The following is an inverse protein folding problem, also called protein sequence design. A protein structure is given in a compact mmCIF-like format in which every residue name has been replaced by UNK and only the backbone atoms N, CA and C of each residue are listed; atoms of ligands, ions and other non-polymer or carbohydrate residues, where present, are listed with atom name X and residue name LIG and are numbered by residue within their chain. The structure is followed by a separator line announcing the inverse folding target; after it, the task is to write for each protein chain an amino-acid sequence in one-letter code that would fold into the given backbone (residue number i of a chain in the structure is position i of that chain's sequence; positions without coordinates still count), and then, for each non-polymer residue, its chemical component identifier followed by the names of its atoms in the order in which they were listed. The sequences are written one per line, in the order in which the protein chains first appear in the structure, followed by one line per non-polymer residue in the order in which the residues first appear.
data_IF_581961805829
#
_entry.id   IF_581961805829
#
_cell.length_a   1.000
_cell.length_b   1.000
_cell.length_c   1.000
_cell.angle_alpha   90.00
_cell.angle_beta   90.00
_cell.angle_gamma   90.00
#
_symmetry.space_group_name_H-M   'P 1'
#
loop_
_entity.id
_entity.type
_entity.pdbx_description
1 polymer ?
#
# COMPACT_ATOMS: atom_id res chain seq x y z
N UNK A 1 39.21 -14.69 -18.28
CA UNK A 1 38.57 -13.88 -17.81
C UNK A 1 37.52 -13.58 -18.14
N UNK A 2 36.86 -14.17 -19.36
CA UNK A 2 35.66 -14.27 -20.70
C UNK A 2 34.38 -15.44 -19.92
N UNK A 3 35.10 -16.34 -19.09
CA UNK A 3 34.29 -17.54 -18.71
C UNK A 3 33.94 -16.63 -17.14
N UNK A 4 34.48 -16.16 -16.26
CA UNK A 4 33.63 -15.48 -15.20
C UNK A 4 32.76 -14.78 -15.50
N UNK A 5 32.77 -13.84 -16.35
CA UNK A 5 31.74 -12.26 -16.89
C UNK A 5 30.38 -13.04 -17.02
N UNK A 6 30.77 -14.39 -18.38
CA UNK A 6 30.29 -15.04 -18.78
C UNK A 6 28.51 -15.65 -17.44
N UNK A 7 29.56 -16.44 -16.84
CA UNK A 7 29.01 -16.98 -15.37
C UNK A 7 28.05 -16.16 -14.80
N UNK A 8 28.57 -15.30 -14.36
CA UNK A 8 28.12 -14.07 -13.95
C UNK A 8 26.86 -13.31 -14.05
N UNK A 9 26.75 -13.29 -15.66
CA UNK A 9 25.84 -12.89 -16.34
C UNK A 9 24.62 -14.01 -16.29
N UNK A 10 25.12 -14.86 -16.63
CA UNK A 10 24.03 -16.23 -16.63
C UNK A 10 23.47 -16.18 -15.06
N UNK A 11 24.02 -16.43 -13.99
CA UNK A 11 23.82 -16.31 -12.28
C UNK A 11 22.50 -15.16 -12.29
N UNK A 12 22.88 -14.47 -12.65
CA UNK A 12 22.04 -13.01 -12.47
C UNK A 12 21.16 -13.13 -13.42
N UNK A 13 21.05 -13.54 -14.90
CA UNK A 13 19.65 -13.55 -15.28
C UNK A 13 19.06 -14.96 -14.79
N UNK A 14 19.18 -15.77 -14.64
CA UNK A 14 18.45 -16.90 -13.75
C UNK A 14 17.91 -16.53 -12.77
N UNK A 15 18.63 -15.87 -11.78
CA UNK A 15 17.99 -15.45 -10.61
C UNK A 15 17.18 -14.41 -10.51
N UNK A 16 16.97 -13.29 -11.59
CA UNK A 16 16.22 -12.12 -12.52
C UNK A 16 15.14 -12.67 -12.99
N UNK A 17 15.00 -14.33 -13.33
CA UNK A 17 13.75 -14.71 -13.96
C UNK A 17 12.80 -15.80 -12.77
N UNK A 18 13.56 -15.58 -11.53
CA UNK A 18 12.98 -16.13 -10.09
C UNK A 18 12.12 -14.73 -9.97
N UNK A 19 10.58 -14.66 -9.18
CA UNK A 19 10.11 -13.84 -8.96
C UNK A 19 10.73 -14.24 -7.07
N UNK A 20 11.72 -13.41 -6.74
CA UNK A 20 12.20 -13.61 -5.23
C UNK A 20 11.30 -13.42 -4.10
N UNK A 21 10.11 -13.17 -4.71
CA UNK A 21 9.16 -13.54 -3.71
C UNK A 21 8.56 -14.54 -3.30
N UNK A 22 8.04 -15.52 -1.95
CA UNK A 22 7.48 -16.95 -2.03
C UNK A 22 6.09 -16.11 -2.40
N UNK A 23 5.58 -17.49 -2.67
CA UNK A 23 3.74 -17.41 -2.52
C UNK A 23 2.87 -16.62 -1.92
N UNK A 24 3.93 -16.69 -0.49
CA UNK A 24 2.75 -16.27 0.64
C UNK A 24 2.94 -14.63 0.21
N UNK A 25 3.65 -13.65 0.03
CA UNK A 25 4.25 -12.55 -0.73
C UNK A 25 3.04 -12.15 -1.37
N UNK A 26 3.22 -13.13 -2.74
CA UNK A 26 1.77 -13.29 -3.49
C UNK A 26 0.48 -12.74 -3.31
N UNK A 27 0.29 -13.50 -2.44
CA UNK A 27 -0.59 -14.47 -1.78
C UNK A 27 -1.07 -13.55 -0.80
N UNK A 28 -0.74 -12.62 0.21
CA UNK A 28 -0.52 -11.34 1.03
C UNK A 28 -0.99 -10.57 0.17
N UNK A 29 -0.35 -9.85 -1.05
CA UNK A 29 -0.81 -8.74 -1.67
C UNK A 29 -2.27 -8.98 -2.51
N UNK A 30 -2.11 -10.01 -2.50
CA UNK A 30 -3.77 -10.05 -3.82
C UNK A 30 -4.78 -10.39 -2.27
N UNK A 31 -4.41 -10.59 -1.12
CA UNK A 31 -5.67 -10.65 -0.37
C UNK A 31 -5.75 -9.56 0.17
N UNK A 32 -4.47 -8.40 0.39
CA UNK A 32 -4.81 -7.20 0.80
C UNK A 32 -5.73 -6.49 -0.11
N UNK A 33 -5.21 -6.70 -1.83
CA UNK A 33 -6.03 -6.09 -2.92
C UNK A 33 -7.47 -6.63 -3.20
N UNK A 34 -7.54 -7.91 -2.49
CA UNK A 34 -9.53 -8.00 -2.86
C UNK A 34 -10.07 -7.64 -1.55
N UNK A 35 -9.44 -7.39 -0.19
CA UNK A 35 -9.97 -7.05 0.37
C UNK A 35 -9.89 -5.20 0.81
N UNK A 36 -9.47 -4.49 -0.44
CA UNK A 36 -9.70 -2.82 -0.44
C UNK A 36 -10.73 -3.13 -1.37
N UNK A 37 -11.53 -4.37 -2.23
CA UNK A 37 -12.55 -3.56 -3.25
C UNK A 37 -11.74 -3.99 -4.41
N UNK A 38 -10.42 -4.12 -4.70
CA UNK A 38 -9.95 -4.15 -6.08
C UNK A 38 -9.30 -5.62 -6.66
N UNK A 39 -9.71 -6.03 -7.66
CA UNK A 39 -8.82 -7.06 -8.13
C UNK A 39 -7.52 -7.45 -8.83
N UNK A 40 -7.02 -8.59 -9.11
CA UNK A 40 -5.53 -8.54 -9.18
C UNK A 40 -5.47 -8.21 -10.16
N UNK A 41 -5.95 -7.78 -11.29
CA UNK A 41 -5.45 -6.37 -12.35
C UNK A 41 -5.03 -5.55 -12.37
N UNK A 42 -5.65 -4.68 -11.29
CA UNK A 42 -5.17 -3.61 -10.29
C UNK A 42 -3.81 -3.98 -9.63
N UNK A 43 -3.50 -5.21 -9.02
CA UNK A 43 -2.51 -5.33 -8.14
C UNK A 43 -1.52 -5.03 -9.25
N UNK A 44 -1.66 -5.92 -10.56
CA UNK A 44 -0.29 -6.30 -11.22
C UNK A 44 0.05 -4.91 -12.13
N UNK A 45 -1.24 -3.87 -12.38
CA UNK A 45 -0.82 -2.59 -13.04
C UNK A 45 -0.58 -1.60 -11.71
N UNK A 46 -0.41 -1.76 -10.19
CA UNK A 46 0.41 -0.75 -9.59
C UNK A 46 1.71 -1.38 -9.25
N UNK A 47 1.89 -2.35 -9.85
CA UNK A 47 3.19 -3.43 -9.51
C UNK A 47 4.05 -2.52 -10.58
N UNK A 48 3.33 -2.70 -12.11
CA UNK A 48 4.09 -2.59 -13.41
C UNK A 48 4.48 -1.07 -13.23
N UNK A 49 3.27 -0.02 -13.00
CA UNK A 49 3.45 1.33 -12.96
C UNK A 49 4.66 2.21 -11.98
N UNK A 50 4.54 1.42 -11.08
CA UNK A 50 5.81 1.79 -10.08
C UNK A 50 7.64 1.09 -10.63
N UNK A 51 7.50 -0.13 -10.86
CA UNK A 51 8.48 -0.49 -11.89
C UNK A 51 9.08 0.53 -12.84
N UNK A 52 8.52 0.54 -13.51
CA UNK A 52 8.23 1.79 -15.00
C UNK A 52 8.77 3.06 -14.42
N UNK A 53 8.55 3.82 -12.97
CA UNK A 53 8.23 4.93 -13.01
C UNK A 53 9.84 5.07 -12.21
N UNK A 54 10.02 3.72 -11.67
CA UNK A 54 11.20 3.73 -10.71
C UNK A 54 12.48 3.15 -11.59
N UNK A 55 12.38 2.68 -13.11
CA UNK A 55 13.20 2.08 -13.32
C UNK A 55 13.69 0.97 -12.70
N UNK A 56 12.70 0.28 -11.85
CA UNK A 56 12.95 -1.40 -11.53
C UNK A 56 12.97 -2.24 -12.21
N UNK A 57 13.20 -3.57 -12.10
CA UNK A 57 12.61 -4.62 -12.57
C UNK A 57 11.55 -5.02 -11.53
N UNK A 58 10.63 -6.13 -11.64
CA UNK A 58 9.39 -6.74 -10.92
C UNK A 58 10.38 -7.56 -10.11
N UNK A 59 11.78 -8.45 -10.39
CA UNK A 59 12.63 -9.04 -9.53
C UNK A 59 13.18 -8.21 -8.40
N UNK A 60 13.07 -6.42 -8.30
CA UNK A 60 13.74 -5.83 -7.43
C UNK A 60 12.64 -5.27 -6.65
N UNK A 61 11.46 -5.48 -6.54
CA UNK A 61 10.16 -4.31 -5.81
C UNK A 61 9.33 -5.53 -4.89
N UNK A 62 9.00 -4.88 -3.49
CA UNK A 62 8.07 -6.23 -3.20
C UNK A 62 6.87 -5.57 -3.00
N UNK A 63 6.24 -6.57 -3.82
CA UNK A 63 4.38 -6.74 -4.21
C UNK A 63 4.06 -6.57 -3.08
N UNK A 64 4.38 -6.95 -2.04
CA UNK A 64 3.54 -5.77 -0.76
C UNK A 64 3.21 -4.81 -0.68
N UNK A 65 4.45 -4.24 -0.53
CA UNK A 65 4.72 -3.11 -0.47
C UNK A 65 3.93 -1.87 -1.65
N UNK A 66 4.09 -2.25 -3.13
CA UNK A 66 3.70 -1.65 -3.82
C UNK A 66 1.86 -1.34 -3.74
N UNK A 67 1.66 -3.24 -3.32
CA UNK A 67 0.13 -3.20 -3.07
C UNK A 67 -0.39 -2.06 -1.90
N UNK A 68 0.13 -2.45 -0.99
CA UNK A 68 -0.39 -1.46 0.53
C UNK A 68 0.03 -0.03 0.33
N UNK A 69 1.47 0.04 -0.26
CA UNK A 69 1.25 2.19 -0.65
C UNK A 69 0.31 2.48 -1.90
N UNK A 70 -0.32 2.10 -3.16
CA UNK A 70 -1.35 1.64 -4.12
C UNK A 70 -2.54 2.16 -2.46
N UNK A 71 -3.24 1.11 -1.96
CA UNK A 71 -4.21 1.03 -0.97
C UNK A 71 -4.41 2.57 -0.20
N UNK A 72 -2.63 2.93 0.80
CA UNK A 72 -2.95 4.25 1.27
C UNK A 72 -3.27 5.49 0.15
N UNK A 73 -2.69 5.56 -0.95
CA UNK A 73 -2.86 6.74 -1.68
C UNK A 73 -4.27 6.93 -2.09
N UNK A 74 -4.78 5.50 -2.33
CA UNK A 74 -6.27 5.67 -3.13
C UNK A 74 -6.93 6.29 -1.93
N UNK A 75 -7.11 5.60 -0.75
CA UNK A 75 -7.26 6.02 0.66
C UNK A 75 -7.17 7.21 1.12
N UNK A 76 -6.02 7.83 0.99
CA UNK A 76 -5.33 9.25 1.08
C UNK A 76 -6.13 10.34 0.15
N UNK A 77 -6.47 10.02 -1.23
CA UNK A 77 -7.37 11.12 -1.56
C UNK A 77 -8.37 10.68 -1.82
N UNK A 78 -8.87 9.99 -1.63
CA UNK A 78 -10.74 9.81 -0.96
C UNK A 78 -10.77 10.53 0.61
N UNK A 79 -9.83 10.39 1.30
CA UNK A 79 -10.13 11.31 2.72
C UNK A 79 -9.63 12.25 2.74
N UNK A 80 -8.60 13.19 1.90
CA UNK A 80 -8.34 14.59 1.86
C UNK A 80 -9.42 15.19 0.83
N UNK A 81 -9.75 14.79 0.19
CA UNK A 81 -11.08 15.03 -0.86
C UNK A 81 -12.57 15.37 -0.38
N UNK A 82 -12.62 14.15 0.87
CA UNK A 82 -13.60 14.08 1.79
C UNK A 82 -13.60 15.17 3.11
N UNK A 83 -12.36 15.65 3.70
CA UNK A 83 -12.28 15.95 4.85
C UNK A 83 -11.33 17.33 4.99
N UNK A 84 -10.18 16.97 4.27
CA UNK A 84 -9.47 17.99 3.66
C UNK A 84 -7.92 17.97 4.51
N UNK A 85 -8.07 16.58 4.96
CA UNK A 85 -7.08 16.09 6.38
C UNK A 85 -6.58 15.38 4.86
N UNK A 86 -5.18 15.21 5.55
CA UNK A 86 -3.82 14.49 4.54
C UNK A 86 -3.75 13.74 5.37
N UNK A 87 -3.72 12.10 5.28
CA UNK A 87 -3.58 11.45 5.99
C UNK A 87 -1.76 11.07 6.13
N UNK A 88 -1.07 11.10 5.32
CA UNK A 88 0.43 11.35 5.12
C UNK A 88 1.14 12.45 5.68
N UNK A 89 0.82 13.62 5.37
CA UNK A 89 1.18 14.93 5.56
C UNK A 89 1.09 15.68 7.08
N UNK A 90 -0.15 15.30 7.54
CA UNK A 90 -0.81 15.58 8.76
C UNK A 90 -0.86 14.61 9.95
N UNK A 91 -0.67 13.58 9.33
CA UNK A 91 -0.77 12.29 10.47
C UNK A 91 0.46 10.93 10.32
N UNK A 92 1.65 11.58 9.45
CA UNK A 92 2.49 10.52 9.53
C UNK A 92 2.04 9.05 9.05
N UNK A 93 0.88 8.74 8.45
CA UNK A 93 0.74 7.06 7.75
C UNK A 93 1.64 7.20 6.55
N UNK A 94 2.63 6.01 6.74
CA UNK A 94 3.40 5.59 5.76
C UNK A 94 3.47 4.22 5.67
N UNK A 95 3.49 3.67 4.52
CA UNK A 95 3.80 2.37 4.18
C UNK A 95 5.79 2.46 3.93
N UNK A 96 6.32 1.42 4.40
CA UNK A 96 7.99 1.84 4.61
C UNK A 96 8.38 0.01 3.56
N UNK A 97 8.92 -0.02 2.39
CA UNK A 97 9.21 -0.76 2.20
C UNK A 97 10.51 -0.83 1.70
N UNK A 98 11.14 -1.97 1.33
CA UNK A 98 12.14 -2.33 0.25
C UNK A 98 12.38 -3.67 -0.01
N UNK A 99 13.19 -3.94 -0.89
CA UNK A 99 13.14 -5.36 -2.06
C UNK A 99 12.86 -6.72 -0.85
N UNK A 100 12.81 -6.66 0.80
CA UNK A 100 12.92 -7.27 1.32
C UNK A 100 11.51 -7.43 2.50
N UNK A 101 11.37 -6.62 2.34
CA UNK A 101 10.01 -6.10 3.91
C UNK A 101 9.41 -5.14 3.52
N UNK A 102 8.35 -5.05 4.14
CA UNK A 102 7.14 -3.68 4.26
C UNK A 102 7.03 -3.55 5.35
N UNK A 103 6.99 -2.73 6.08
CA UNK A 103 6.76 -2.57 7.82
C UNK A 103 5.55 -0.85 7.81
N UNK A 104 4.74 -1.11 8.47
CA UNK A 104 3.51 -0.33 8.50
C UNK A 104 3.42 0.49 9.92
N UNK A 105 3.88 1.64 10.47
CA UNK A 105 3.84 2.44 11.32
C UNK A 105 2.87 3.19 11.79
N UNK A 106 2.14 3.20 12.32
CA UNK A 106 0.64 4.51 13.02
C UNK A 106 0.84 4.52 14.25
N UNK A 107 1.62 5.40 15.33
CA UNK A 107 1.21 6.19 16.67
C UNK A 107 -0.33 6.17 16.98
N UNK A 108 -0.71 5.49 17.99
CA UNK A 108 -1.83 6.48 18.61
C UNK A 108 -2.59 7.95 18.42
N UNK A 109 -1.34 9.05 18.68
CA UNK A 109 -1.25 10.21 18.21
C UNK A 109 -1.68 10.43 16.74
N UNK A 110 -0.95 10.10 16.01
CA UNK A 110 -1.50 9.92 14.63
C UNK A 110 -3.45 9.54 13.89
N UNK A 111 -3.50 8.77 15.22
CA UNK A 111 -4.80 7.79 15.03
C UNK A 111 -6.01 9.08 15.38
N UNK A 112 -5.10 9.78 16.61
CA UNK A 112 -6.20 10.68 17.48
C UNK A 112 -6.34 11.73 16.50
N UNK A 113 -5.34 11.86 15.85
CA UNK A 113 -5.57 13.22 15.06
C UNK A 113 -6.26 12.96 13.61
N UNK A 114 -6.31 12.06 13.31
CA UNK A 114 -7.08 11.52 12.05
C UNK A 114 -8.61 11.52 12.11
N UNK A 115 -8.81 10.60 13.66
CA UNK A 115 -10.33 10.54 14.37
C UNK A 115 -10.89 12.31 14.65
N UNK A 116 -10.35 12.94 15.22
CA UNK A 116 -10.29 13.78 15.42
C UNK A 116 -11.14 15.15 14.04
N UNK A 117 -10.25 14.44 12.69
CA UNK A 117 -10.31 15.40 11.72
C UNK A 117 -11.62 14.76 10.92
N UNK A 118 -11.67 13.51 11.01
CA UNK A 118 -12.70 12.93 10.80
C UNK A 118 -14.34 12.97 11.29
N UNK A 119 -14.14 13.00 12.67
CA UNK A 119 -15.11 13.79 13.74
C UNK A 119 -16.35 15.27 12.97
N UNK A 120 -15.45 15.64 13.28
CA UNK A 120 -15.66 17.06 12.58
C UNK A 120 -16.50 17.39 10.58
N UNK A 121 -16.63 16.40 9.70
CA UNK A 121 -17.15 15.80 8.87
C UNK A 121 -18.53 15.54 8.61
N UNK A 122 -19.14 15.99 7.49
CA UNK A 122 -20.79 15.77 7.15
C UNK A 122 -21.03 14.63 6.46
N UNK A 123 -20.04 13.82 6.52
CA UNK A 123 -19.89 12.56 5.23
C UNK A 123 -19.69 11.43 6.34
N UNK A 124 -20.96 10.01 6.28
CA UNK A 124 -20.68 9.05 7.28
C UNK A 124 -19.99 7.84 6.67
N UNK A 125 -19.13 7.15 7.42
CA UNK A 125 -18.36 5.78 7.05
C UNK A 125 -18.73 5.12 6.20
N UNK A 126 -20.48 4.97 5.71
CA UNK A 126 -20.47 3.88 4.68
C UNK A 126 -20.83 4.82 3.25
N UNK A 127 -20.34 6.15 3.13
CA UNK A 127 -20.26 7.41 1.84
C UNK A 127 -18.84 6.72 1.29
N UNK A 128 -17.60 6.38 2.25
CA UNK A 128 -16.40 6.01 1.56
C UNK A 128 -16.08 4.90 0.64
N UNK A 129 -15.34 4.84 -0.24
CA UNK A 129 -15.29 3.64 -1.18
C UNK A 129 -14.63 2.65 0.34
N UNK A 130 -14.98 1.26 -0.70
CA UNK A 130 -14.46 0.18 0.31
C UNK A 130 -12.83 0.10 0.44
N UNK A 131 -12.02 0.81 -0.33
CA UNK A 131 -10.47 0.66 0.03
C UNK A 131 -10.56 1.66 1.20
N UNK A 132 -10.78 2.59 1.14
CA UNK A 132 -10.83 3.87 2.26
C UNK A 132 -11.17 3.03 3.56
N UNK A 133 -12.53 2.82 3.72
CA UNK A 133 -13.36 1.95 4.46
C UNK A 133 -11.98 0.78 5.43
N UNK A 134 -11.86 0.56 4.45
CA UNK A 134 -10.63 -1.47 4.38
C UNK A 134 -9.01 -0.66 5.18
N UNK A 135 -8.55 0.63 4.68
CA UNK A 135 -7.59 0.97 5.08
C UNK A 135 -7.36 1.58 6.27
N UNK A 136 -9.12 2.47 6.88
CA UNK A 136 -9.00 3.20 7.89
C UNK A 136 -9.42 2.15 8.79
N UNK A 137 -9.79 0.95 8.86
CA UNK A 137 -10.17 -0.59 9.56
C UNK A 137 -8.67 -1.09 10.14
N UNK A 138 -8.01 -1.33 9.21
CA UNK A 138 -6.49 -2.18 9.17
C UNK A 138 -5.53 -1.25 10.34
N UNK A 139 -6.21 0.20 10.33
CA UNK A 139 -5.15 0.90 10.69
C UNK A 139 -6.17 1.53 12.34
N UNK A 140 -7.06 0.71 12.76
CA UNK A 140 -7.53 0.75 13.70
C UNK A 140 -8.21 2.16 14.30
N UNK A 141 -8.06 3.12 13.26
CA UNK A 141 -9.48 3.89 13.50
C UNK A 141 -11.24 3.89 13.03
N UNK A 142 -11.33 3.58 14.28
CA UNK A 142 -12.66 3.73 14.92
C UNK A 142 -13.03 5.06 14.88
N UNK A 143 -14.35 5.38 13.71
CA UNK A 143 -15.12 6.26 14.11
C UNK A 143 -16.52 5.88 14.88
N UNK A 144 -16.58 6.86 15.35
CA UNK A 144 -18.41 6.11 16.83
C UNK A 144 -19.01 6.51 15.80
N UNK A 145 -19.96 5.32 15.95
CA UNK A 145 -21.36 5.23 15.34
C UNK A 145 -22.62 6.60 15.39
N UNK A 146 -22.04 7.40 16.63
CA UNK A 146 -22.71 8.49 17.46
C UNK A 146 -22.39 9.72 17.22
N UNK A 147 -21.19 10.25 16.10
CA UNK A 147 -19.62 11.38 16.38
C UNK A 147 -20.09 11.90 14.86
N UNK A 148 -21.15 11.18 14.22
CA UNK A 148 -21.40 11.83 12.60
C UNK A 148 -22.90 12.59 13.11
N UNK A 149 -22.98 13.89 12.67
CA UNK A 149 -24.50 14.37 12.71
C UNK A 149 -24.25 15.08 11.70
#
# INVERSE_FOLDING_TARGET
MENLEYLESEIASFTEAFCPYGYLDIKTALLRTLSAGFDATWAFDQITVFCDECGLEFSKVDPCYIVMEGILQQARNEIEALSGFDICNDANFYVYGNFMCSSFEGVEEDREQLRSALTGCSWQFDDLSECARYWLVENEVELGSDEVK
#
